data_IF_538510861278
#
_entry.id   IF_538510861278
#
_cell.length_a   1.000
_cell.length_b   1.000
_cell.length_c   1.000
_cell.angle_alpha   90.00
_cell.angle_beta   90.00
_cell.angle_gamma   90.00
#
_symmetry.space_group_name_H-M   'P 1'
#
loop_
_entity.id
_entity.type
_entity.pdbx_description
1 polymer ?
#
# COMPACT_ATOMS: atom_id res chain seq x y z
N UNK A 1 7.51 4.05 -28.87
CA UNK A 1 7.75 3.15 -28.58
C UNK A 1 6.93 2.92 -27.28
N UNK A 2 5.89 2.22 -27.00
CA UNK A 2 4.99 2.10 -25.93
C UNK A 2 6.14 1.41 -24.90
N UNK A 3 6.14 1.98 -23.69
CA UNK A 3 6.73 1.43 -22.97
C UNK A 3 5.98 0.87 -22.17
N UNK A 4 6.00 -0.88 -22.61
CA UNK A 4 5.59 -2.26 -21.83
C UNK A 4 5.58 -2.07 -20.51
N UNK A 5 4.47 -1.35 -19.76
CA UNK A 5 4.18 -1.44 -18.23
C UNK A 5 4.23 -3.05 -17.64
N UNK A 6 5.47 -3.34 -17.18
CA UNK A 6 5.08 -4.67 -16.76
C UNK A 6 3.69 -4.67 -15.42
N UNK A 7 2.39 -4.86 -15.84
CA UNK A 7 1.13 -5.20 -14.95
C UNK A 7 1.18 -5.83 -13.63
N UNK A 8 2.53 -7.02 -13.62
CA UNK A 8 2.63 -7.74 -12.30
C UNK A 8 3.32 -6.66 -11.23
N UNK A 9 3.09 -7.08 -9.58
CA UNK A 9 3.44 -6.35 -8.79
C UNK A 9 4.74 -7.28 -8.31
N UNK A 10 5.90 -6.69 -8.00
CA UNK A 10 7.04 -7.12 -7.24
C UNK A 10 6.68 -8.15 -6.28
N UNK A 11 7.32 -9.27 -6.84
CA UNK A 11 7.36 -10.55 -5.89
C UNK A 11 8.15 -10.13 -4.60
N UNK A 12 7.73 -9.09 -3.59
CA UNK A 12 8.65 -8.58 -2.42
C UNK A 12 7.59 -8.53 -1.36
N UNK A 13 6.22 -8.52 -1.13
CA UNK A 13 5.55 -8.61 0.08
C UNK A 13 4.50 -9.41 -0.58
N UNK A 14 3.81 -10.23 0.08
CA UNK A 14 2.90 -10.70 -0.01
C UNK A 14 1.95 -10.56 1.33
N UNK A 15 0.57 -10.26 0.59
CA UNK A 15 -0.45 -10.16 1.64
C UNK A 15 -0.84 -11.52 2.41
N UNK A 16 -1.41 -11.22 3.82
CA UNK A 16 -1.81 -12.78 4.42
C UNK A 16 -3.43 -12.18 4.85
N UNK A 17 -3.80 -10.95 5.39
CA UNK A 17 -5.01 -10.66 5.73
C UNK A 17 -5.14 -9.60 5.32
N UNK A 18 -6.34 -8.81 5.13
CA UNK A 18 -7.15 -7.53 4.98
C UNK A 18 -8.21 -7.17 6.24
N UNK A 19 -8.21 -6.54 6.37
CA UNK A 19 -9.47 -5.49 7.13
C UNK A 19 -9.64 -4.57 6.44
N UNK A 20 -11.16 -4.42 6.33
CA UNK A 20 -11.43 -3.23 5.28
C UNK A 20 -12.07 -2.49 5.82
N UNK A 21 -12.41 -1.57 6.72
CA UNK A 21 -13.78 -0.36 6.82
C UNK A 21 -13.65 0.98 5.53
N UNK A 22 -15.62 0.38 5.32
CA UNK A 22 -15.97 1.48 3.86
C UNK A 22 -17.19 2.25 5.06
N UNK A 23 -17.16 3.47 4.61
CA UNK A 23 -18.04 4.40 5.05
C UNK A 23 -18.66 5.14 4.03
N UNK A 24 -19.77 4.95 3.33
CA UNK A 24 -20.63 5.39 2.14
C UNK A 24 -21.33 6.57 2.62
N UNK A 25 -21.04 7.24 1.51
CA UNK A 25 -22.10 8.48 1.56
C UNK A 25 -23.23 8.04 0.52
N UNK A 26 -23.93 7.94 0.46
CA UNK A 26 -25.34 7.91 -0.39
C UNK A 26 -26.30 8.99 -0.59
N UNK A 27 -26.09 10.31 -0.02
CA UNK A 27 -26.24 11.56 -0.51
C UNK A 27 -25.22 12.30 -1.53
N UNK A 28 -24.13 11.99 -1.50
CA UNK A 28 -22.71 12.48 -2.27
C UNK A 28 -22.95 11.74 -3.12
N UNK A 29 -22.79 10.42 -2.93
CA UNK A 29 -22.11 9.03 -3.92
C UNK A 29 -20.96 8.96 -3.22
N UNK A 30 -20.20 9.31 -2.54
CA UNK A 30 -18.73 9.08 -2.23
C UNK A 30 -18.81 8.07 -1.30
N UNK A 31 -17.07 7.44 -0.50
CA UNK A 31 -17.12 7.13 0.78
C UNK A 31 -15.82 7.39 0.76
N UNK A 32 -15.70 7.03 2.36
CA UNK A 32 -14.26 7.02 3.05
C UNK A 32 -13.77 5.60 3.80
N UNK A 33 -12.87 5.29 3.85
CA UNK A 33 -12.69 4.09 4.74
C UNK A 33 -11.09 3.71 4.91
N UNK A 34 -10.84 3.00 5.28
CA UNK A 34 -9.33 2.90 6.12
C UNK A 34 -9.54 1.31 5.71
N UNK A 35 -7.94 0.56 5.39
CA UNK A 35 -7.85 -0.68 5.38
C UNK A 35 -6.29 -1.16 5.83
N UNK A 36 -6.47 -1.96 6.65
CA UNK A 36 -5.14 -2.74 7.20
C UNK A 36 -5.28 -3.98 6.73
N UNK A 37 -3.70 -4.12 6.22
CA UNK A 37 -3.29 -5.00 5.02
C UNK A 37 -2.21 -5.93 6.16
N UNK A 38 -2.60 -7.07 6.81
CA UNK A 38 -1.23 -8.02 6.98
C UNK A 38 -0.63 -8.49 6.13
N UNK A 39 0.93 -8.40 6.00
CA UNK A 39 1.51 -8.33 5.32
C UNK A 39 3.11 -9.46 5.72
N UNK A 40 3.73 -10.25 4.87
CA UNK A 40 4.89 -10.82 4.75
C UNK A 40 6.26 -10.15 4.14
N UNK A 41 6.95 -9.33 4.24
CA UNK A 41 7.83 -9.09 3.94
C UNK A 41 8.90 -9.77 3.26
N UNK A 42 9.11 -10.36 2.29
CA UNK A 42 9.82 -11.69 1.47
C UNK A 42 11.48 -10.86 1.49
N UNK A 43 11.98 -9.86 1.18
CA UNK A 43 13.26 -9.41 1.66
C UNK A 43 13.12 -7.73 1.66
N UNK A 44 14.18 -7.54 2.10
CA UNK A 44 14.18 -5.76 2.93
C UNK A 44 13.94 -4.95 1.42
N UNK A 45 13.11 -4.01 1.64
CA UNK A 45 12.55 -2.93 1.00
C UNK A 45 12.55 -2.02 1.34
N UNK A 46 12.67 -1.06 0.28
CA UNK A 46 12.20 0.54 0.83
C UNK A 46 11.14 1.16 0.27
N UNK A 47 10.52 0.21 -0.82
CA UNK A 47 9.33 0.54 -1.29
C UNK A 47 8.33 -0.66 -1.40
N UNK A 48 6.90 -0.79 -0.81
CA UNK A 48 5.90 -1.35 -1.54
C UNK A 48 4.95 -0.60 -2.42
N UNK A 49 4.86 -1.51 -3.33
CA UNK A 49 3.69 -1.36 -4.50
C UNK A 49 2.35 -2.34 -4.12
N UNK A 50 1.05 -1.61 -4.44
CA UNK A 50 -0.30 -2.20 -4.47
C UNK A 50 -0.93 -1.42 -5.18
N UNK A 51 -1.96 -2.53 -5.54
CA UNK A 51 -3.00 -2.11 -6.59
C UNK A 51 -3.98 -0.69 -5.97
N UNK A 52 -3.82 0.44 -6.79
CA UNK A 52 -4.91 1.21 -6.54
C UNK A 52 -5.48 1.78 -7.86
N UNK A 53 -6.72 2.23 -7.87
CA UNK A 53 -7.33 2.40 -9.39
C UNK A 53 -8.91 3.45 -8.68
N UNK A 54 -8.77 4.55 -9.05
CA UNK A 54 -9.46 5.74 -8.49
C UNK A 54 -9.94 5.91 -7.12
N UNK A 55 -8.67 5.72 -6.30
CA UNK A 55 -8.65 6.17 -4.53
C UNK A 55 -7.60 7.28 -4.99
N UNK A 56 -8.48 7.86 -3.57
CA UNK A 56 -7.55 8.95 -3.19
C UNK A 56 -6.60 8.58 -1.82
N UNK A 57 -5.39 8.44 -1.67
CA UNK A 57 -5.15 7.74 -0.45
C UNK A 57 -4.32 8.74 0.06
N UNK A 58 -4.65 9.30 1.30
CA UNK A 58 -4.23 10.75 1.99
C UNK A 58 -2.56 10.35 2.98
N UNK A 59 -2.74 8.66 3.92
CA UNK A 59 -2.26 8.55 4.57
C UNK A 59 -1.72 6.81 4.32
N UNK A 60 -0.65 6.80 4.40
CA UNK A 60 -0.15 5.10 4.83
C UNK A 60 0.80 4.79 5.40
N UNK A 61 1.10 3.78 6.60
CA UNK A 61 2.20 3.28 7.47
C UNK A 61 2.45 2.03 7.71
N UNK A 62 3.24 1.81 8.37
CA UNK A 62 3.74 0.00 8.19
C UNK A 62 3.71 0.31 9.83
N UNK A 63 3.07 -0.88 10.67
CA UNK A 63 3.02 -1.13 11.70
C UNK A 63 4.11 -2.37 11.87
N UNK A 64 5.34 -2.19 12.31
CA UNK A 64 6.14 -3.65 12.66
C UNK A 64 6.15 -4.51 13.68
N UNK A 65 6.29 -5.74 13.91
CA UNK A 65 6.42 -6.11 15.26
C UNK A 65 7.12 -5.54 16.45
N UNK A 66 6.04 -5.76 17.79
CA UNK A 66 6.59 -4.72 18.84
C UNK A 66 5.76 -3.36 18.55
N UNK A 67 5.22 -3.15 17.52
CA UNK A 67 4.83 -1.89 17.68
C UNK A 67 5.15 -1.03 17.34
N UNK A 68 6.29 -0.90 16.60
CA UNK A 68 6.65 0.65 15.81
C UNK A 68 6.00 0.76 14.82
N UNK A 69 5.48 1.92 14.68
CA UNK A 69 4.72 2.36 13.02
C UNK A 69 5.81 3.35 12.08
N UNK A 70 5.68 2.71 11.57
CA UNK A 70 6.84 3.87 10.38
C UNK A 70 6.31 4.03 9.13
N UNK A 71 5.72 5.58 9.00
CA UNK A 71 4.86 6.60 8.20
C UNK A 71 5.56 6.11 6.35
N UNK A 72 4.56 6.18 5.80
CA UNK A 72 5.48 6.87 4.36
C UNK A 72 5.96 7.77 4.06
N UNK A 73 6.75 7.82 3.88
CA UNK A 73 7.36 9.63 2.93
C UNK A 73 7.21 10.20 2.22
N UNK A 74 6.18 9.46 1.42
CA UNK A 74 6.32 9.41 0.17
C UNK A 74 4.72 8.25 -0.98
N UNK A 75 3.48 8.81 -0.96
CA UNK A 75 2.94 8.03 -1.60
C UNK A 75 2.48 8.21 -3.23
N UNK A 76 2.98 7.58 -3.88
CA UNK A 76 2.80 8.26 -5.15
C UNK A 76 1.33 7.27 -5.89
N UNK A 77 1.20 7.86 -6.55
CA UNK A 77 -0.30 7.36 -7.61
C UNK A 77 -0.03 7.56 -8.86
N UNK A 78 0.07 6.19 -9.04
CA UNK A 78 0.60 5.58 -10.52
C UNK A 78 -0.75 4.67 -10.90
N UNK A 79 -1.46 6.35 -11.55
CA UNK A 79 -2.43 6.20 -12.38
C UNK A 79 -2.72 5.27 -13.57
N UNK A 80 -1.84 5.95 -14.56
CA UNK A 80 -2.12 4.56 -15.78
C UNK A 80 -1.16 3.11 -15.28
N UNK A 81 -0.72 2.78 -14.62
CA UNK A 81 -0.58 1.32 -13.95
C UNK A 81 -1.12 1.16 -12.95
N UNK A 82 -2.34 1.93 -12.38
CA UNK A 82 -3.15 1.27 -11.65
C UNK A 82 -3.12 1.19 -10.27
N UNK A 83 -1.48 1.82 -9.72
CA UNK A 83 -0.52 1.46 -8.88
C UNK A 83 -0.64 2.36 -7.50
N UNK A 84 -0.28 2.44 -6.54
CA UNK A 84 -0.04 2.66 -5.33
C UNK A 84 1.60 2.47 -4.86
N UNK A 85 2.20 3.52 -5.12
CA UNK A 85 3.87 2.72 -4.36
C UNK A 85 4.21 4.40 -3.21
N UNK A 86 4.19 3.57 -2.22
CA UNK A 86 4.72 4.04 -1.06
C UNK A 86 6.34 3.50 -0.50
N UNK A 87 6.92 4.80 -0.46
CA UNK A 87 8.21 4.78 0.02
C UNK A 87 8.37 4.83 1.56
N UNK A 88 9.48 3.93 2.31
CA UNK A 88 9.58 4.68 3.45
C UNK A 88 11.00 5.13 4.04
N UNK A 89 11.54 5.65 4.51
CA UNK A 89 12.53 6.62 4.82
C UNK A 89 13.74 5.61 4.97
N UNK A 90 13.90 4.95 6.09
CA UNK A 90 14.45 3.26 6.02
C UNK A 90 13.92 2.08 5.18
N UNK A 91 14.83 0.99 4.95
CA UNK A 91 14.32 -0.26 4.51
C UNK A 91 14.08 -1.03 5.90
N UNK A 92 12.70 -1.47 4.85
CA UNK A 92 11.95 -2.38 5.68
C UNK A 92 12.79 -3.77 5.98
N UNK A 93 12.67 -4.68 7.11
CA UNK A 93 13.39 -5.50 7.10
C UNK A 93 12.50 -6.68 6.53
N UNK A 94 12.81 -8.13 6.27
CA UNK A 94 12.18 -9.38 6.08
C UNK A 94 11.25 -9.50 7.17
N UNK A 95 9.61 -9.63 7.24
CA UNK A 95 9.32 -10.26 8.75
C UNK A 95 8.23 -9.98 8.13
N UNK A 96 7.04 -10.40 9.24
CA UNK A 96 5.74 -9.74 9.17
C UNK A 96 5.63 -8.34 9.58
N UNK A 97 4.20 -8.03 8.97
CA UNK A 97 3.88 -6.31 9.37
C UNK A 97 2.20 -6.25 9.13
N UNK A 98 2.20 -5.36 9.07
CA UNK A 98 0.27 -4.42 9.26
C UNK A 98 0.42 -2.92 8.61
#
# INVERSE_FOLDING_TARGET
MSKETDHRLPNTVRPEKYTIELRPDLTRFTFQGEESVAIRVLRSVKTIELNASQLEVTQAALRLPGGRTVPAIKIDHLKEAQRLRLTFEASIPKGSAT
#
